data_IF_050080680523
#
_entry.id   IF_050080680523
#
_cell.length_a   1.000
_cell.length_b   1.000
_cell.length_c   1.000
_cell.angle_alpha   90.00
_cell.angle_beta   90.00
_cell.angle_gamma   90.00
#
_symmetry.space_group_name_H-M   'P 1'
#
loop_
_entity.id
_entity.type
_entity.pdbx_description
1 polymer ?
#
# COMPACT_ATOMS: atom_id res chain seq x y z
N UNK A 1 4.06 12.83 -0.52
CA UNK A 1 3.99 11.44 -0.36
C UNK A 1 3.18 9.89 -1.15
N UNK A 2 1.75 10.33 -0.46
CA UNK A 2 0.55 9.56 -0.47
C UNK A 2 0.95 9.48 -1.86
N UNK A 3 1.04 10.49 -3.06
CA UNK A 3 0.76 10.80 -4.75
C UNK A 3 2.33 9.76 -5.17
N UNK A 4 3.14 9.75 -4.46
CA UNK A 4 4.56 8.92 -4.72
C UNK A 4 4.09 7.31 -4.19
N UNK A 5 3.49 7.46 -3.69
CA UNK A 5 3.35 5.61 -3.64
C UNK A 5 1.96 5.11 -4.40
N UNK A 6 1.35 6.09 -4.45
CA UNK A 6 0.05 5.59 -5.55
C UNK A 6 0.68 5.32 -6.85
N UNK A 7 0.99 6.16 -7.54
CA UNK A 7 2.23 6.24 -9.02
C UNK A 7 3.00 5.07 -8.69
N UNK A 8 3.71 4.67 -7.66
CA UNK A 8 5.00 3.64 -7.68
C UNK A 8 3.95 2.22 -7.75
N UNK A 9 3.04 1.71 -7.12
CA UNK A 9 2.42 0.63 -7.26
C UNK A 9 1.32 0.54 -8.34
N UNK A 10 1.31 1.22 -8.88
CA UNK A 10 0.26 1.63 -9.97
C UNK A 10 1.23 1.00 -11.25
N UNK A 11 0.94 -0.37 -12.07
CA UNK A 11 1.96 -0.92 -13.83
C UNK A 11 1.49 0.44 -14.15
N UNK A 12 1.06 1.73 -14.58
CA UNK A 12 0.91 2.14 -15.62
C UNK A 12 1.19 3.59 -14.78
N UNK A 13 1.61 3.83 -14.10
CA UNK A 13 1.70 5.21 -13.07
C UNK A 13 3.27 5.66 -13.87
N UNK A 14 3.18 7.04 -13.24
CA UNK A 14 4.26 7.88 -14.32
C UNK A 14 4.74 8.95 -13.20
N UNK A 15 5.87 7.81 -12.08
CA UNK A 15 6.22 8.07 -10.74
C UNK A 15 6.88 9.75 -10.86
N UNK A 16 7.74 10.32 -12.11
CA UNK A 16 8.43 11.47 -12.20
C UNK A 16 8.38 12.69 -11.69
N UNK A 17 6.49 13.30 -11.99
CA UNK A 17 6.15 14.34 -11.18
C UNK A 17 6.04 14.27 -9.58
N UNK A 18 5.79 13.15 -9.22
CA UNK A 18 5.07 13.29 -7.84
C UNK A 18 6.70 12.70 -7.28
N UNK A 19 7.81 11.81 -7.89
CA UNK A 19 9.26 11.39 -6.90
C UNK A 19 9.45 13.17 -7.15
N UNK A 20 9.60 14.03 -8.07
CA UNK A 20 10.61 15.25 -8.20
C UNK A 20 9.82 16.04 -6.79
N UNK A 21 8.19 16.27 -6.94
CA UNK A 21 7.48 16.88 -5.78
C UNK A 21 7.54 16.26 -4.83
N UNK A 22 8.04 15.04 -4.28
CA UNK A 22 8.11 14.71 -2.93
C UNK A 22 9.78 14.75 -2.83
N UNK A 23 10.92 14.70 -3.41
CA UNK A 23 11.79 15.12 -3.52
C UNK A 23 12.72 16.74 -2.64
N UNK A 24 11.90 17.70 -3.44
CA UNK A 24 12.05 19.05 -3.02
C UNK A 24 11.68 19.09 -1.63
N UNK A 25 10.42 18.58 -1.25
CA UNK A 25 9.95 18.65 -0.07
C UNK A 25 10.64 18.20 1.33
N UNK A 26 11.77 16.76 0.96
CA UNK A 26 12.23 16.10 2.33
C UNK A 26 13.66 15.98 1.90
N UNK A 27 14.18 16.05 0.69
CA UNK A 27 15.52 15.80 -0.01
C UNK A 27 15.53 14.29 -0.62
N UNK A 28 16.99 13.97 -0.79
CA UNK A 28 17.23 12.67 -1.35
C UNK A 28 17.10 11.81 -0.66
N UNK A 29 17.53 12.07 1.04
CA UNK A 29 17.40 10.97 1.93
C UNK A 29 16.22 10.77 2.20
N UNK A 30 15.51 11.20 2.40
CA UNK A 30 14.23 11.11 3.15
C UNK A 30 13.54 10.33 1.80
N UNK A 31 13.76 10.93 0.33
CA UNK A 31 13.14 10.27 -0.82
C UNK A 31 13.55 8.67 -0.96
N UNK A 32 14.60 8.49 -0.59
CA UNK A 32 15.44 7.00 -0.42
C UNK A 32 14.58 6.26 0.35
N UNK A 33 14.40 7.17 1.85
CA UNK A 33 13.68 6.32 2.55
C UNK A 33 12.58 6.15 2.43
N UNK A 34 11.72 6.92 1.47
CA UNK A 34 10.05 6.89 1.06
C UNK A 34 10.69 5.73 0.43
N UNK A 35 10.92 6.03 -0.70
CA UNK A 35 11.16 4.59 -2.03
C UNK A 35 11.17 2.99 -1.26
N UNK A 36 12.39 3.02 -0.09
CA UNK A 36 12.16 1.47 0.59
C UNK A 36 11.61 1.28 0.92
N UNK A 37 10.38 2.28 1.64
CA UNK A 37 9.24 1.84 2.55
C UNK A 37 8.08 1.47 1.70
N UNK A 38 7.89 2.26 0.43
CA UNK A 38 6.73 1.55 -0.62
C UNK A 38 7.31 0.37 -1.02
N UNK A 39 8.55 0.22 -1.43
CA UNK A 39 8.90 -1.36 -1.84
C UNK A 39 8.72 -2.89 -1.32
N UNK A 40 9.10 -2.45 0.03
CA UNK A 40 9.00 -3.24 1.15
C UNK A 40 7.18 -3.98 1.26
N UNK A 41 6.52 -2.62 1.63
CA UNK A 41 5.32 -3.20 1.67
C UNK A 41 4.75 -4.03 0.70
N UNK A 42 4.98 -3.08 -0.75
CA UNK A 42 4.71 -3.93 -1.74
C UNK A 42 4.98 -5.37 -1.95
N UNK A 43 6.20 -5.44 -1.46
CA UNK A 43 6.96 -6.63 -1.76
C UNK A 43 6.41 -7.91 -0.77
N UNK A 44 6.24 -7.38 0.58
CA UNK A 44 5.33 -8.09 1.91
C UNK A 44 4.11 -8.40 1.48
N UNK A 45 3.53 -7.69 0.93
CA UNK A 45 1.90 -7.47 0.06
C UNK A 45 1.89 -9.07 -0.36
N UNK A 46 2.87 -8.76 -1.48
CA UNK A 46 2.17 -10.14 -2.85
C UNK A 46 2.65 -11.42 -1.68
N UNK A 47 3.85 -11.23 -0.58
CA UNK A 47 4.03 -13.07 -0.12
C UNK A 47 2.84 -12.56 0.93
N UNK A 48 2.10 -11.94 1.29
CA UNK A 48 1.31 -11.97 2.14
C UNK A 48 0.21 -12.99 1.88
N UNK A 49 0.13 -12.45 0.20
CA UNK A 49 -1.32 -12.67 -0.73
C UNK A 49 -1.08 -14.39 -1.26
N UNK A 50 0.38 -14.52 -1.41
CA UNK A 50 0.56 -15.74 -2.56
C UNK A 50 0.67 -16.97 -1.54
N UNK A 51 0.50 -16.37 0.09
CA UNK A 51 1.10 -17.80 1.30
C UNK A 51 -0.63 -18.05 2.07
N UNK A 52 -1.28 -16.90 1.33
CA UNK A 52 -2.49 -16.42 2.30
C UNK A 52 -2.59 -16.94 3.67
N UNK A 53 -1.25 -15.80 4.20
CA UNK A 53 -1.49 -15.90 5.48
C UNK A 53 -2.86 -15.12 6.29
N UNK A 54 -3.36 -15.83 7.23
CA UNK A 54 -4.51 -14.89 8.18
C UNK A 54 -4.49 -13.71 8.30
N UNK A 55 -5.15 -12.84 8.97
CA UNK A 55 -5.42 -11.65 9.64
C UNK A 55 -5.20 -11.99 11.09
N UNK A 56 -4.16 -11.68 11.82
CA UNK A 56 -4.70 -11.95 13.08
C UNK A 56 -5.47 -11.14 13.48
N UNK A 57 -5.90 -11.67 15.13
CA UNK A 57 -7.63 -11.14 15.35
C UNK A 57 -7.24 -9.69 15.58
N UNK A 58 -6.30 -9.19 16.49
CA UNK A 58 -6.07 -7.65 17.00
C UNK A 58 -6.20 -6.62 15.94
N UNK A 59 -5.80 -7.17 14.67
CA UNK A 59 -6.04 -6.10 13.14
C UNK A 59 -7.10 -6.42 12.73
N UNK A 60 -7.80 -7.19 13.14
CA UNK A 60 -9.20 -7.57 11.95
C UNK A 60 -10.07 -6.56 12.84
N UNK A 61 -10.11 -6.58 14.42
CA UNK A 61 -10.80 -5.80 15.45
C UNK A 61 -10.44 -4.03 15.13
N UNK A 62 -9.03 -3.77 14.97
CA UNK A 62 -8.77 -2.39 15.00
C UNK A 62 -9.52 -2.05 13.38
N UNK A 63 -9.36 -3.19 12.33
CA UNK A 63 -9.50 -3.14 11.05
C UNK A 63 -11.32 -2.81 10.82
N UNK A 64 -11.88 -3.59 11.12
CA UNK A 64 -13.88 -3.24 11.21
C UNK A 64 -14.49 -2.40 10.39
N UNK A 65 -13.98 -0.72 11.06
CA UNK A 65 -14.87 -0.17 10.59
C UNK A 65 -14.76 0.31 9.10
N UNK A 66 -13.66 0.29 8.84
CA UNK A 66 -12.97 0.70 7.68
C UNK A 66 -12.94 -0.37 6.24
N UNK A 67 -12.68 -1.42 6.64
CA UNK A 67 -13.19 -2.85 5.81
C UNK A 67 -14.65 -2.96 5.92
N UNK A 68 -15.70 -2.93 6.47
CA UNK A 68 -16.88 -2.55 6.13
C UNK A 68 -17.28 -1.31 5.39
N UNK A 69 -16.96 -0.38 5.50
CA UNK A 69 -16.93 1.14 4.68
C UNK A 69 -16.75 0.62 3.77
N UNK A 70 -15.38 0.19 3.15
CA UNK A 70 -14.80 -0.21 2.03
C UNK A 70 -15.38 -1.49 1.14
N UNK A 71 -16.28 -2.09 1.54
CA UNK A 71 -17.01 -3.17 0.97
C UNK A 71 -15.62 -4.00 0.80
N UNK A 72 -14.97 -4.53 1.65
CA UNK A 72 -13.84 -5.44 2.08
C UNK A 72 -14.11 -6.98 2.29
N UNK A 73 -15.06 -6.81 3.62
CA UNK A 73 -15.67 -8.02 3.49
C UNK A 73 -16.48 -8.52 3.04
N UNK A 74 -16.96 -7.98 2.13
CA UNK A 74 -18.18 -8.85 0.81
C UNK A 74 -17.07 -9.04 -0.33
N UNK A 75 -15.90 -8.63 -0.66
CA UNK A 75 -15.54 -9.10 -1.88
C UNK A 75 -14.89 -10.17 -1.68
N UNK A 76 -14.95 -11.24 -0.13
CA UNK A 76 -14.70 -12.33 -0.18
C UNK A 76 -15.67 -13.43 -0.42
N UNK A 77 -17.14 -12.88 0.12
CA UNK A 77 -17.79 -13.39 -0.27
C UNK A 77 -18.07 -13.24 -1.44
N UNK A 78 -18.45 -12.90 -2.42
CA UNK A 78 -18.82 -12.48 -3.90
C UNK A 78 -17.55 -13.48 -5.31
N UNK A 79 -16.93 -14.44 -4.27
CA UNK A 79 -16.21 -15.17 -5.17
C UNK A 79 -16.80 -16.41 -5.60
N UNK A 80 -17.94 -17.03 -5.10
CA UNK A 80 -18.73 -18.04 -5.17
C UNK A 80 -19.89 -17.83 -6.57
#
# INVERSE_FOLDING_TARGET
>A
MIAFADVAIDPTGQPDPARAALLARIGPAGLTDAAAVIAGFDAITRVADGSGIPLEPPKAEASADWRASLGIDAYWTMKV
#
